data_IF_507665864952
#
_entry.id   IF_507665864952
#
_cell.length_a   1.000
_cell.length_b   1.000
_cell.length_c   1.000
_cell.angle_alpha   90.00
_cell.angle_beta   90.00
_cell.angle_gamma   90.00
#
_symmetry.space_group_name_H-M   'P 1'
#
loop_
_entity.id
_entity.type
_entity.pdbx_description
1 polymer ?
#
# COMPACT_ATOMS: atom_id res chain seq x y z
N UNK A 1 -6.35 -15.71 -12.61
CA UNK A 1 -7.25 -15.45 -13.74
C UNK A 1 -6.99 -14.54 -14.63
N UNK A 2 -7.50 -14.10 -15.41
CA UNK A 2 -6.85 -13.36 -16.30
C UNK A 2 -6.79 -11.92 -15.63
N UNK A 3 -7.56 -11.58 -14.75
CA UNK A 3 -7.35 -10.26 -13.99
C UNK A 3 -6.21 -10.56 -13.17
N UNK A 4 -5.93 -11.16 -12.78
CA UNK A 4 -4.50 -11.82 -11.87
C UNK A 4 -3.29 -11.56 -12.39
N UNK A 5 -3.51 -12.10 -13.51
CA UNK A 5 -2.72 -12.49 -15.30
C UNK A 5 -2.28 -11.03 -15.90
N UNK A 6 -3.25 -9.66 -15.84
CA UNK A 6 -2.94 -8.16 -16.18
C UNK A 6 -3.89 -8.30 -17.44
N UNK A 7 -4.40 -9.26 -17.76
CA UNK A 7 -5.07 -9.56 -19.21
C UNK A 7 -6.51 -9.97 -19.72
N UNK A 8 -7.14 -9.65 -18.16
CA UNK A 8 -8.84 -9.81 -18.60
C UNK A 8 -9.15 -8.42 -17.53
N UNK A 9 -10.66 -8.20 -18.17
CA UNK A 9 -11.15 -6.77 -17.44
C UNK A 9 -11.54 -7.26 -16.10
N UNK A 10 -11.54 -6.20 -15.23
CA UNK A 10 -11.86 -6.23 -14.17
C UNK A 10 -13.35 -5.93 -14.27
N UNK A 11 -14.20 -6.24 -13.28
CA UNK A 11 -15.95 -5.51 -13.25
C UNK A 11 -15.79 -5.58 -12.18
N UNK A 12 -16.92 -3.93 -11.30
CA UNK A 12 -17.39 -3.57 -10.55
C UNK A 12 -18.94 -5.02 -9.93
N UNK A 13 -18.54 -5.99 -8.79
CA UNK A 13 -19.75 -6.59 -8.33
C UNK A 13 -20.61 -5.89 -8.04
N UNK A 14 -20.46 -5.06 -6.85
CA UNK A 14 -21.18 -4.33 -6.41
C UNK A 14 -20.97 -2.97 -5.72
N UNK A 15 -22.00 -1.85 -5.05
CA UNK A 15 -21.69 -0.45 -4.83
C UNK A 15 -22.43 -0.69 -3.28
N UNK A 16 -21.63 -0.57 -2.35
CA UNK A 16 -22.73 -0.60 -0.77
C UNK A 16 -22.38 0.38 -0.12
N UNK A 17 -23.38 1.40 0.41
CA UNK A 17 -23.08 2.48 1.42
C UNK A 17 -21.99 1.92 2.47
N UNK A 18 -21.32 3.00 2.59
CA UNK A 18 -20.17 3.06 3.82
C UNK A 18 -18.97 2.41 3.59
N UNK A 19 -17.61 2.66 4.20
CA UNK A 19 -16.66 1.85 3.94
C UNK A 19 -16.08 1.08 5.41
N UNK A 20 -17.03 0.20 6.15
CA UNK A 20 -16.68 -0.17 7.47
C UNK A 20 -16.27 -2.01 7.12
N UNK A 21 -15.94 -2.41 7.75
CA UNK A 21 -15.58 -3.58 7.87
C UNK A 21 -17.03 -4.56 7.67
N UNK A 22 -17.96 -3.80 8.67
CA UNK A 22 -19.35 -4.16 8.71
C UNK A 22 -20.07 -4.25 7.75
N UNK A 23 -19.98 -3.26 6.99
CA UNK A 23 -20.45 -2.88 5.17
C UNK A 23 -20.04 -4.00 4.34
N UNK A 24 -18.59 -4.80 4.45
CA UNK A 24 -17.85 -5.29 3.30
C UNK A 24 -18.19 -6.87 3.76
N UNK A 25 -18.12 -7.23 5.19
CA UNK A 25 -18.64 -8.64 6.00
C UNK A 25 -20.33 -8.72 5.52
N UNK A 26 -21.54 -7.75 5.88
CA UNK A 26 -22.38 -8.14 5.86
C UNK A 26 -22.88 -8.47 4.39
N UNK A 27 -21.92 -7.43 3.47
CA UNK A 27 -22.27 -7.63 1.98
C UNK A 27 -21.63 -9.09 1.50
N UNK A 28 -20.88 -9.92 1.80
CA UNK A 28 -19.73 -11.14 1.74
C UNK A 28 -21.04 -12.28 2.30
N UNK A 29 -21.89 -12.20 3.44
CA UNK A 29 -22.31 -12.99 4.00
C UNK A 29 -23.97 -13.14 3.58
N UNK A 30 -24.42 -11.76 2.95
CA UNK A 30 -25.53 -11.94 1.84
C UNK A 30 -25.12 -12.67 0.55
N UNK A 31 -24.32 -13.25 0.23
CA UNK A 31 -23.65 -14.10 -0.77
C UNK A 31 -24.48 -15.50 -0.76
N UNK A 32 -24.06 -16.39 -1.65
CA UNK A 32 -24.36 -18.00 -1.41
C UNK A 32 -23.31 -18.40 -1.28
N UNK A 33 -23.19 -19.31 -0.59
CA UNK A 33 -21.89 -20.25 0.22
C UNK A 33 -21.24 -20.52 -1.13
N UNK A 34 -21.66 -21.18 -2.07
CA UNK A 34 -21.09 -21.41 -2.98
C UNK A 34 -20.22 -20.28 -3.91
N UNK A 35 -21.01 -18.87 -4.13
CA UNK A 35 -19.92 -17.85 -4.28
C UNK A 35 -18.54 -17.27 -3.51
N UNK A 36 -18.74 -17.72 -1.90
CA UNK A 36 -17.92 -17.52 -0.82
C UNK A 36 -17.19 -18.10 -0.92
N UNK A 37 -17.53 -19.44 -1.58
CA UNK A 37 -16.40 -20.48 -1.36
C UNK A 37 -15.21 -20.93 -2.75
N UNK A 38 -16.13 -20.14 -3.85
CA UNK A 38 -15.30 -19.68 -5.10
C UNK A 38 -14.03 -18.47 -5.10
N UNK A 39 -13.97 -17.26 -4.07
CA UNK A 39 -13.34 -16.36 -3.78
C UNK A 39 -12.07 -17.00 -3.04
N UNK A 40 -10.98 -17.03 -3.64
CA UNK A 40 -9.48 -17.30 -3.40
C UNK A 40 -8.53 -16.75 -3.21
N UNK A 41 -9.12 -15.32 -3.00
CA UNK A 41 -7.41 -14.32 -2.87
C UNK A 41 -8.45 -12.89 -3.01
N UNK A 42 -8.72 -12.35 -1.79
CA UNK A 42 -8.97 -10.70 -1.40
C UNK A 42 -7.33 -10.15 -1.19
N UNK A 43 -7.35 -9.07 -2.67
CA UNK A 43 -6.25 -8.00 -2.53
C UNK A 43 -7.03 -7.23 -1.61
N UNK A 44 -6.49 -6.40 -0.62
CA UNK A 44 -7.14 -4.72 -0.27
C UNK A 44 -6.24 -4.06 0.62
N UNK A 45 -6.68 -3.10 1.15
CA UNK A 45 -6.05 -2.13 1.35
C UNK A 45 -5.07 -2.61 3.00
N UNK A 46 -4.42 -1.88 3.82
CA UNK A 46 -3.85 -2.18 4.85
C UNK A 46 -4.62 -1.97 5.92
N UNK A 47 -6.38 -1.14 6.29
CA UNK A 47 -7.29 -1.26 7.16
C UNK A 47 -7.10 -3.10 7.37
N UNK A 48 -7.13 -2.83 8.70
CA UNK A 48 -7.45 -3.34 9.78
C UNK A 48 -8.73 -4.87 9.92
N UNK A 49 -9.76 -3.04 9.16
CA UNK A 49 -11.85 -4.11 9.65
C UNK A 49 -11.84 -4.86 8.27
N UNK A 50 -10.98 -4.78 7.43
CA UNK A 50 -11.42 -5.08 5.72
C UNK A 50 -10.31 -6.86 6.23
N UNK A 51 -9.58 -6.60 6.76
CA UNK A 51 -8.76 -8.20 6.83
C UNK A 51 -9.98 -9.12 7.73
N UNK A 52 -10.59 -8.71 8.95
CA UNK A 52 -11.15 -9.17 9.55
C UNK A 52 -12.34 -9.59 9.56
N UNK A 53 -13.10 -8.72 8.36
CA UNK A 53 -14.48 -8.76 7.95
C UNK A 53 -14.19 -10.24 6.56
N UNK A 54 -13.07 -9.70 5.67
CA UNK A 54 -12.76 -10.72 4.84
C UNK A 54 -12.53 -12.61 5.58
N UNK A 55 -11.77 -12.29 6.49
CA UNK A 55 -11.19 -13.47 6.97
C UNK A 55 -12.12 -14.35 7.74
N UNK A 56 -13.56 -12.95 7.92
CA UNK A 56 -14.82 -14.11 8.89
C UNK A 56 -15.62 -14.98 7.66
N UNK A 57 -15.74 -13.63 6.43
CA UNK A 57 -16.94 -14.26 5.27
C UNK A 57 -16.12 -14.81 4.73
N UNK A 58 -15.00 -14.87 4.12
CA UNK A 58 -14.48 -15.83 3.27
C UNK A 58 -13.05 -16.43 3.62
N UNK A 59 -12.76 -17.31 4.75
CA UNK A 59 -12.16 -17.79 5.15
C UNK A 59 -10.88 -18.65 4.72
N UNK A 60 -11.06 -19.18 3.55
CA UNK A 60 -10.58 -20.21 2.48
C UNK A 60 -9.48 -19.27 1.54
N UNK A 61 -10.30 -17.85 1.48
CA UNK A 61 -9.75 -16.99 0.64
C UNK A 61 -7.90 -16.64 1.39
N UNK A 62 -7.47 -16.71 -0.15
CA UNK A 62 -5.52 -16.05 0.37
C UNK A 62 -6.36 -14.19 0.92
N UNK A 63 -5.59 -13.62 1.96
CA UNK A 63 -5.84 -12.34 2.35
C UNK A 63 -4.52 -11.53 1.81
N UNK A 64 -4.37 -10.51 0.65
CA UNK A 64 -3.29 -9.70 -0.18
C UNK A 64 -3.30 -8.76 0.73
N UNK A 65 -2.24 -7.98 1.10
CA UNK A 65 -2.45 -6.34 1.80
C UNK A 65 -0.97 -5.88 0.04
N UNK A 66 -2.16 -4.82 -0.33
CA UNK A 66 -1.59 -4.13 -1.22
C UNK A 66 -0.13 -3.75 -1.50
N UNK A 67 0.45 -4.15 -2.72
CA UNK A 67 1.79 -3.42 -2.77
C UNK A 67 2.18 -2.05 -2.66
N UNK A 68 1.19 -1.14 -3.01
CA UNK A 68 1.36 -0.16 -3.22
C UNK A 68 1.21 0.79 -2.03
N UNK A 69 0.39 -0.05 -0.89
CA UNK A 69 0.06 0.12 0.41
C UNK A 69 1.11 0.03 1.14
N UNK A 70 1.74 -1.29 1.34
CA UNK A 70 2.96 -1.36 1.87
C UNK A 70 3.86 -0.38 1.51
N UNK A 71 4.77 0.28 0.18
CA UNK A 71 5.51 0.79 -0.43
C UNK A 71 4.91 2.15 0.58
N UNK A 72 3.71 2.84 0.31
CA UNK A 72 3.19 3.63 1.00
C UNK A 72 3.27 3.95 2.43
N UNK A 73 3.24 2.62 3.41
CA UNK A 73 3.88 3.04 5.04
C UNK A 73 4.96 3.25 4.76
N UNK A 74 5.57 2.52 4.77
CA UNK A 74 7.52 2.14 4.68
C UNK A 74 7.74 4.42 4.26
N UNK A 75 7.04 4.59 3.27
CA UNK A 75 7.45 5.73 2.91
C UNK A 75 6.52 7.10 3.76
N UNK A 76 6.01 6.93 3.98
CA UNK A 76 4.91 7.46 5.41
C UNK A 76 5.56 7.19 6.33
N UNK A 77 6.43 6.48 6.88
CA UNK A 77 7.39 6.21 8.31
C UNK A 77 9.35 7.00 7.63
N UNK A 78 9.51 7.18 6.61
CA UNK A 78 10.55 7.72 6.41
C UNK A 78 10.28 9.37 6.35
N UNK A 79 8.94 10.00 5.99
CA UNK A 79 8.59 11.30 5.89
C UNK A 79 8.71 11.12 7.70
N UNK A 80 8.13 11.21 8.57
CA UNK A 80 7.89 11.22 9.56
C UNK A 80 9.28 10.80 10.23
N UNK A 81 10.21 10.30 10.20
CA UNK A 81 11.21 10.34 10.67
C UNK A 81 12.08 11.40 10.27
N UNK A 82 11.96 11.72 9.06
CA UNK A 82 13.00 12.94 8.31
C UNK A 82 12.02 14.20 9.31
N UNK A 83 11.02 14.34 9.33
CA UNK A 83 10.34 15.76 10.01
C UNK A 83 10.67 15.67 11.51
N UNK A 84 11.00 14.67 12.45
CA UNK A 84 11.17 14.42 13.55
C UNK A 84 12.99 14.52 13.89
N UNK A 85 14.03 14.06 13.22
CA UNK A 85 14.74 14.42 12.79
C UNK A 85 15.42 15.89 12.79
N UNK A 86 14.54 16.91 11.70
CA UNK A 86 14.59 18.17 11.86
C UNK A 86 13.75 18.85 12.38
N UNK A 87 13.11 18.18 13.40
CA UNK A 87 12.53 19.19 14.10
C UNK A 87 13.68 19.11 15.80
N UNK A 88 14.00 18.02 15.46
CA UNK A 88 14.73 17.58 17.01
C UNK A 88 16.23 18.51 16.95
N UNK A 89 16.94 19.08 15.04
CA UNK A 89 18.19 19.60 15.20
C UNK A 89 17.43 21.16 14.63
N UNK A 90 16.60 21.24 14.20
CA UNK A 90 16.51 22.79 13.83
C UNK A 90 15.21 23.37 14.34
N UNK A 91 14.61 22.78 15.48
CA UNK A 91 13.33 23.32 16.10
C UNK A 91 11.99 23.26 15.17
N UNK A 92 11.63 22.81 14.09
CA UNK A 92 10.80 23.19 12.76
C UNK A 92 11.10 21.93 11.67
N UNK A 93 9.76 21.37 11.20
CA UNK A 93 9.66 20.10 10.68
C UNK A 93 9.39 20.43 9.27
N UNK A 94 10.19 21.38 8.53
CA UNK A 94 10.26 21.49 7.03
C UNK A 94 10.76 23.30 7.09
N UNK A 95 11.93 23.36 6.12
CA UNK A 95 11.74 25.09 5.37
C UNK A 95 13.11 24.48 4.14
N UNK A 96 12.72 25.39 3.14
CA UNK A 96 13.25 25.52 2.03
C UNK A 96 14.79 25.42 1.98
N UNK A 97 15.17 25.95 3.23
CA UNK A 97 16.81 25.88 3.43
C UNK A 97 17.56 24.62 4.11
N UNK A 98 16.60 23.78 4.11
CA UNK A 98 17.05 22.85 5.30
C UNK A 98 17.44 21.48 4.79
N UNK A 99 18.53 20.85 4.46
CA UNK A 99 19.13 20.14 4.00
C UNK A 99 18.02 18.79 4.06
N UNK A 100 17.26 18.38 4.85
CA UNK A 100 16.50 17.15 5.14
C UNK A 100 15.19 17.37 4.11
N UNK A 101 14.87 18.89 4.47
CA UNK A 101 13.93 19.12 3.50
C UNK A 101 13.91 19.54 2.34
N UNK A 102 15.60 19.62 1.58
CA UNK A 102 15.61 19.64 0.18
C UNK A 102 15.60 18.50 -0.47
N UNK A 103 15.77 17.42 0.31
CA UNK A 103 16.07 16.23 -0.45
C UNK A 103 14.67 15.15 -0.41
N UNK A 104 13.49 15.83 0.53
CA UNK A 104 12.12 15.26 0.59
C UNK A 104 11.82 14.31 -0.59
N UNK A 105 11.71 14.83 -1.75
CA UNK A 105 11.54 14.26 -2.92
C UNK A 105 12.50 13.33 -3.28
N UNK A 106 13.84 13.67 -3.54
CA UNK A 106 14.88 12.37 -3.93
C UNK A 106 14.48 11.40 -2.80
N UNK A 107 14.24 11.23 -1.47
CA UNK A 107 14.07 10.65 -0.87
C UNK A 107 13.02 9.20 -0.86
N UNK A 108 12.52 9.71 -1.43
CA UNK A 108 11.01 8.82 -2.29
C UNK A 108 11.36 8.18 -3.57
N UNK A 109 12.29 8.90 -4.41
CA UNK A 109 12.71 8.28 -5.53
C UNK A 109 13.45 6.93 -5.72
N UNK A 110 12.97 5.94 -6.74
CA UNK A 110 13.74 4.76 -6.47
C UNK A 110 15.26 4.75 -6.51
N UNK A 111 16.27 4.13 -6.10
CA UNK A 111 17.54 4.10 -5.95
C UNK A 111 18.11 3.71 -7.43
N UNK A 112 17.70 3.05 -8.22
CA UNK A 112 17.38 2.65 -10.14
C UNK A 112 17.20 4.12 -10.50
N UNK A 113 16.33 5.09 -10.36
CA UNK A 113 15.91 5.84 -11.06
C UNK A 113 16.26 7.46 -10.55
N UNK A 114 17.63 7.37 -9.52
CA UNK A 114 18.24 8.42 -8.81
C UNK A 114 19.47 8.78 -9.90
N UNK A 115 19.44 10.09 -10.19
CA UNK A 115 20.67 10.83 -10.89
C UNK A 115 21.89 10.97 -10.48
N UNK A 116 22.86 11.33 -11.12
CA UNK A 116 24.09 11.11 -10.04
C UNK A 116 23.95 11.88 -8.92
N UNK A 117 23.44 13.23 -9.84
CA UNK A 117 23.40 14.93 -9.03
C UNK A 117 22.42 14.73 -7.68
N UNK A 118 21.29 13.53 -7.86
CA UNK A 118 20.59 13.62 -6.75
C UNK A 118 21.09 12.46 -5.95
N UNK A 119 22.11 11.36 -6.08
CA UNK A 119 22.83 10.54 -5.54
C UNK A 119 23.90 11.49 -4.62
N UNK A 120 24.76 12.29 -5.48
CA UNK A 120 25.63 12.97 -4.42
C UNK A 120 25.10 13.80 -3.23
N UNK A 121 23.56 14.60 -3.84
CA UNK A 121 22.78 15.26 -2.86
C UNK A 121 22.50 14.32 -1.70
N UNK A 122 21.91 13.26 -1.93
CA UNK A 122 21.84 12.49 -0.86
C UNK A 122 23.05 12.47 0.33
N UNK A 123 24.48 11.60 -0.14
CA UNK A 123 25.20 11.69 0.17
C UNK A 123 25.87 12.79 1.10
N UNK A 124 26.09 13.95 0.63
CA UNK A 124 26.12 15.29 0.64
C UNK A 124 25.16 15.19 2.16
N UNK A 125 23.91 15.06 2.70
CA UNK A 125 22.69 14.86 3.69
C UNK A 125 23.13 13.94 4.60
N UNK A 126 23.76 12.94 4.04
CA UNK A 126 23.74 11.56 5.11
C UNK A 126 25.21 11.43 5.83
N UNK A 127 26.35 12.46 5.04
CA UNK A 127 27.03 12.52 5.89
C UNK A 127 27.14 13.15 6.95
N UNK A 128 26.04 13.78 7.70
CA UNK A 128 25.89 14.26 8.96
C UNK A 128 24.95 13.22 10.15
N UNK A 129 25.86 12.73 11.09
CA UNK A 129 25.48 12.45 11.57
C UNK A 129 24.06 12.04 12.56
N UNK A 130 23.92 13.43 12.67
CA UNK A 130 22.27 13.64 12.92
C UNK A 130 21.39 13.23 11.96
N UNK A 131 21.36 13.13 10.94
CA UNK A 131 20.64 12.23 9.93
C UNK A 131 20.55 10.73 9.91
N UNK A 132 21.84 9.98 10.32
CA UNK A 132 21.45 8.60 10.51
C UNK A 132 20.29 7.93 10.71
N UNK A 133 19.44 8.15 11.35
CA UNK A 133 17.91 7.53 11.47
C UNK A 133 17.19 7.27 10.31
N UNK A 134 17.55 9.02 9.64
CA UNK A 134 16.52 9.36 8.23
C UNK A 134 17.75 7.98 7.03
N UNK A 135 18.61 8.21 6.98
CA UNK A 135 19.73 7.22 5.85
C UNK A 135 19.03 5.82 6.39
N UNK A 136 19.16 5.73 7.57
CA UNK A 136 18.65 3.39 7.63
C UNK A 136 17.04 3.91 7.49
N UNK A 137 16.21 4.46 7.95
CA UNK A 137 15.13 4.34 7.29
C UNK A 137 14.81 4.52 5.56
N UNK A 138 15.48 5.41 5.06
CA UNK A 138 15.72 5.31 3.61
C UNK A 138 15.71 4.06 3.30
N UNK A 139 17.25 3.48 3.54
CA UNK A 139 17.46 2.19 2.96
C UNK A 139 16.19 0.83 3.11
N UNK A 140 15.68 0.97 4.45
CA UNK A 140 14.58 -0.04 4.78
C UNK A 140 13.83 0.68 3.40
N UNK A 141 13.51 1.68 3.23
CA UNK A 141 12.11 1.95 2.63
C UNK A 141 12.33 1.39 0.83
N UNK A 142 13.83 1.82 0.63
CA UNK A 142 14.61 1.30 -0.65
C UNK A 142 14.11 -0.04 -1.07
N UNK A 143 15.18 -0.73 0.47
CA UNK A 143 14.62 -2.39 0.11
C UNK A 143 13.32 -3.24 -0.34
N UNK A 144 12.27 -2.66 0.29
CA UNK A 144 10.95 -2.65 0.29
C UNK A 144 10.61 -2.85 -0.96
N UNK A 145 10.73 -1.73 -1.94
CA UNK A 145 10.64 -1.11 -2.91
C UNK A 145 11.52 -2.53 -4.10
N UNK A 146 12.21 -2.42 -4.05
CA UNK A 146 13.26 -3.26 -4.47
C UNK A 146 12.94 -5.40 -4.61
N UNK A 147 12.60 -5.42 -3.28
CA UNK A 147 11.74 -6.32 -3.23
C UNK A 147 10.49 -6.98 -3.87
N UNK A 148 9.41 -5.70 -4.32
CA UNK A 148 8.95 -5.89 -4.61
C UNK A 148 8.78 -5.72 -6.26
N UNK A 149 9.86 -5.10 -6.84
CA UNK A 149 9.85 -4.89 -8.21
C UNK A 149 10.85 -6.14 -9.01
N UNK A 150 11.54 -6.49 -8.68
CA UNK A 150 12.24 -7.62 -8.99
C UNK A 150 11.27 -9.27 -9.73
N UNK A 151 11.44 -9.72 -10.65
CA UNK A 151 11.03 -10.37 -11.84
C UNK A 151 10.98 -11.67 -10.84
N UNK A 152 11.84 -12.45 -10.26
CA UNK A 152 12.52 -13.15 -9.50
C UNK A 152 11.27 -13.10 -7.64
N UNK A 153 10.21 -14.63 -8.15
CA UNK A 153 9.26 -13.85 -6.92
C UNK A 153 9.74 -14.47 -5.95
N UNK A 154 10.41 -15.44 -5.36
CA UNK A 154 11.24 -16.10 -4.70
C UNK A 154 11.98 -15.57 -3.83
N UNK A 155 12.85 -14.92 -4.77
CA UNK A 155 14.12 -13.87 -4.08
C UNK A 155 13.07 -12.38 -3.49
N UNK A 156 12.57 -11.89 -4.11
CA UNK A 156 11.82 -11.00 -3.74
C UNK A 156 10.61 -10.90 -2.37
N UNK A 157 10.31 -12.08 -2.59
CA UNK A 157 9.53 -12.84 -1.21
C UNK A 157 10.61 -13.03 0.01
N UNK A 158 11.82 -13.34 -0.26
CA UNK A 158 13.00 -13.93 0.39
C UNK A 158 13.34 -12.52 0.90
N UNK A 159 13.56 -11.71 0.11
CA UNK A 159 14.43 -10.06 0.42
C UNK A 159 13.31 -9.64 1.28
N UNK A 160 11.82 -9.06 1.33
CA UNK A 160 11.00 -8.17 1.85
C UNK A 160 10.72 -9.41 3.01
N UNK A 161 10.89 -10.88 2.98
CA UNK A 161 10.59 -11.36 4.48
C UNK A 161 12.04 -10.69 5.10
N UNK A 162 13.12 -10.96 4.41
CA UNK A 162 14.88 -10.57 5.42
C UNK A 162 14.52 -9.34 5.91
N UNK A 163 13.92 -8.30 4.96
CA UNK A 163 13.82 -6.85 5.75
C UNK A 163 12.96 -6.74 6.90
N UNK A 164 11.48 -7.37 7.05
CA UNK A 164 10.59 -7.28 8.10
C UNK A 164 11.52 -8.02 9.45
N UNK A 165 12.22 -9.22 9.08
CA UNK A 165 12.42 -10.09 9.93
C UNK A 165 13.85 -9.14 10.89
N UNK A 166 14.34 -8.85 10.02
CA UNK A 166 16.07 -7.61 10.57
C UNK A 166 15.06 -6.33 11.33
N UNK A 167 14.23 -5.58 11.17
CA UNK A 167 13.45 -4.46 11.49
C UNK A 167 13.10 -5.28 12.88
N UNK A 168 12.51 -6.55 12.45
CA UNK A 168 11.81 -7.01 14.15
C UNK A 168 13.03 -7.52 15.11
N UNK A 169 14.15 -7.64 14.86
CA UNK A 169 14.87 -8.41 15.84
C UNK A 169 15.59 -7.26 16.10
N UNK A 170 15.39 -5.80 16.50
CA UNK A 170 15.77 -5.37 17.43
C UNK A 170 16.57 -3.86 16.27
N UNK A 171 16.34 -2.77 16.85
CA UNK A 171 17.01 -1.27 15.79
C UNK A 171 17.53 -0.51 17.17
N UNK A 172 18.27 0.13 16.91
CA UNK A 172 18.80 1.07 17.91
C UNK A 172 18.16 2.39 18.69
N UNK A 173 18.41 2.63 19.40
CA UNK A 173 17.87 3.51 19.88
C UNK A 173 17.63 4.80 18.85
N UNK A 174 16.17 5.81 18.72
CA UNK A 174 16.00 6.60 18.09
C UNK A 174 15.58 6.39 16.07
N UNK A 175 15.35 5.02 16.08
CA UNK A 175 14.33 4.79 15.18
C UNK A 175 13.28 4.23 15.15
N UNK A 176 12.29 4.99 16.31
CA UNK A 176 11.07 4.95 16.43
C UNK A 176 9.86 4.44 15.11
N UNK A 177 9.94 5.18 14.26
CA UNK A 177 9.11 5.33 13.35
C UNK A 177 9.43 3.90 12.13
N UNK A 178 10.65 3.39 12.05
CA UNK A 178 11.21 1.71 11.60
C UNK A 178 10.97 0.85 12.11
N UNK A 179 11.33 1.03 13.53
CA UNK A 179 10.58 0.29 14.98
C UNK A 179 8.79 -0.32 14.38
N UNK A 180 8.28 0.99 14.34
CA UNK A 180 6.78 1.03 14.05
C UNK A 180 6.33 0.07 12.57
N UNK A 181 6.89 0.99 11.82
CA UNK A 181 6.67 0.15 10.36
C UNK A 181 7.43 -1.59 10.68
N UNK A 182 8.01 -1.94 11.20
CA UNK A 182 8.43 -3.29 11.17
C UNK A 182 7.23 -4.53 12.61
N UNK A 183 7.18 -3.70 13.17
CA UNK A 183 5.55 -4.35 13.93
C UNK A 183 4.28 -4.37 13.32
N UNK A 184 4.38 -3.35 12.33
CA UNK A 184 2.82 -3.44 11.45
C UNK A 184 3.31 -4.41 10.29
N UNK A 185 4.59 -4.46 9.58
CA UNK A 185 4.84 -5.59 8.82
C UNK A 185 4.77 -6.62 9.24
N UNK A 186 5.54 -7.11 10.29
CA UNK A 186 5.29 -8.53 10.83
C UNK A 186 3.92 -8.99 11.55
N UNK A 187 3.33 -7.72 11.82
CA UNK A 187 1.97 -8.27 12.04
C UNK A 187 0.88 -8.91 10.75
N UNK A 188 1.43 -8.39 9.79
CA UNK A 188 0.64 -8.39 8.24
C UNK A 188 1.14 -9.06 8.07
N UNK A 189 2.36 -10.01 7.67
CA UNK A 189 3.63 -10.47 7.09
C UNK A 189 3.05 -11.43 6.30
N UNK A 190 2.15 -12.61 6.57
CA UNK A 190 1.35 -13.46 5.41
C UNK A 190 0.85 -12.57 4.48
N UNK A 191 -0.01 -11.60 4.80
CA UNK A 191 -0.92 -10.75 4.09
C UNK A 191 0.34 -10.18 2.81
N UNK A 192 1.06 -9.33 3.53
CA UNK A 192 2.41 -8.59 2.68
C UNK A 192 2.94 -9.36 1.97
N UNK A 193 3.65 -10.60 2.27
CA UNK A 193 4.09 -11.67 1.63
C UNK A 193 3.23 -12.59 0.20
N UNK A 194 2.09 -12.65 0.61
CA UNK A 194 1.15 -13.18 -0.07
C UNK A 194 1.21 -13.16 -1.58
N UNK A 195 1.38 -11.66 -2.09
CA UNK A 195 1.77 -11.07 -3.22
C UNK A 195 2.41 -11.51 -4.18
N UNK A 196 3.22 -12.34 -3.66
CA UNK A 196 4.91 -12.94 -4.34
C UNK A 196 3.90 -14.30 -4.54
N UNK A 197 2.62 -14.74 -3.99
CA UNK A 197 2.51 -16.63 -4.91
C UNK A 197 0.99 -16.08 -5.47
N UNK A 198 0.27 -15.12 -5.06
CA UNK A 198 -0.92 -14.51 -5.39
C UNK A 198 -0.98 -13.94 -7.02
N UNK A 199 0.22 -12.41 -6.90
CA UNK A 199 0.00 -11.76 -7.40
C UNK A 199 -1.27 -10.61 -7.93
N UNK A 200 -2.10 -10.89 -7.11
CA UNK A 200 -3.22 -9.89 -6.75
C UNK A 200 -2.83 -8.58 -6.19
N UNK A 201 -3.42 -7.52 -6.46
CA UNK A 201 -3.45 -6.23 -5.99
C UNK A 201 -4.60 -5.00 -6.24
N UNK A 202 -4.48 -4.47 -5.30
CA UNK A 202 -6.38 -4.09 -5.11
C UNK A 202 -5.96 -2.71 -6.74
N UNK A 203 -5.09 -3.17 -7.57
CA UNK A 203 -4.83 -2.04 -8.31
C UNK A 203 -5.97 -2.07 -9.49
N UNK A 204 -7.00 -2.98 -10.00
CA UNK A 204 -8.09 -3.14 -10.86
C UNK A 204 -9.19 -2.70 -10.09
N UNK A 205 -9.07 -2.92 -8.27
CA UNK A 205 -10.24 -2.09 -7.87
C UNK A 205 -10.08 -0.14 -7.80
N UNK A 206 -8.63 0.05 -7.69
CA UNK A 206 -8.41 1.44 -8.13
C UNK A 206 -8.66 1.96 -9.32
N UNK A 207 -8.49 1.02 -10.51
CA UNK A 207 -8.77 1.46 -11.76
C UNK A 207 -10.58 1.89 -11.52
N UNK A 208 -11.62 0.83 -11.03
CA UNK A 208 -12.67 1.23 -11.13
C UNK A 208 -13.26 2.10 -10.34
N UNK A 209 -12.49 2.58 -9.18
CA UNK A 209 -12.67 3.84 -8.14
C UNK A 209 -12.56 5.02 -9.12
N UNK A 210 -11.12 5.07 -9.60
CA UNK A 210 -10.65 6.19 -10.71
C UNK A 210 -12.11 6.63 -11.75
N UNK A 211 -12.52 5.72 -12.23
CA UNK A 211 -13.89 5.54 -13.17
C UNK A 211 -14.66 6.03 -12.71
N UNK A 212 -15.48 5.61 -11.67
CA UNK A 212 -16.17 5.89 -10.93
C UNK A 212 -16.30 7.44 -10.21
N UNK A 213 -14.79 7.67 -9.64
CA UNK A 213 -14.70 9.37 -9.45
C UNK A 213 -15.02 10.32 -10.58
N UNK A 214 -14.36 10.03 -12.32
CA UNK A 214 -14.34 10.36 -13.11
C UNK A 214 -16.37 10.34 -13.74
N UNK A 215 -16.95 9.34 -13.16
CA UNK A 215 -18.35 9.56 -13.90
C UNK A 215 -19.22 10.15 -12.52
N UNK A 216 -18.78 10.40 -11.53
CA UNK A 216 -19.41 11.44 -10.63
C UNK A 216 -19.17 13.16 -10.89
N UNK A 217 -17.70 13.15 -11.78
CA UNK A 217 -17.73 14.05 -11.94
C UNK A 217 -18.51 14.79 -13.09
N UNK A 218 -18.33 13.94 -13.85
CA UNK A 218 -19.06 14.18 -15.42
C UNK A 218 -20.86 14.57 -15.44
N UNK A 219 -21.51 13.85 -14.28
CA UNK A 219 -22.61 13.53 -13.76
C UNK A 219 -22.77 15.10 -13.25
N UNK A 220 -22.07 15.83 -12.31
CA UNK A 220 -22.14 16.80 -11.21
C UNK A 220 -22.31 16.82 -10.04
N UNK A 221 -22.35 14.80 -9.27
CA UNK A 221 -22.69 14.51 -8.36
C UNK A 221 -23.82 13.91 -8.65
N UNK A 222 -24.24 12.83 -7.79
CA UNK A 222 -25.12 11.95 -7.74
C UNK A 222 -26.32 12.24 -6.09
N UNK A 223 -27.34 12.74 -5.95
CA UNK A 223 -28.27 12.81 -4.92
C UNK A 223 -29.26 11.27 -4.57
N UNK A 224 -29.45 10.64 -5.03
CA UNK A 224 -29.77 9.27 -5.08
C UNK A 224 -28.23 7.91 -5.04
N UNK A 225 -28.39 7.11 -4.05
CA UNK A 225 -27.55 6.42 -4.46
C UNK A 225 -27.84 5.26 -4.87
N UNK A 226 -28.96 4.89 -5.23
CA UNK A 226 -29.55 3.86 -5.93
C UNK A 226 -29.01 4.40 -7.50
N UNK A 227 -29.16 5.60 -8.17
CA UNK A 227 -28.92 5.98 -9.02
C UNK A 227 -27.54 5.55 -9.76
N UNK A 228 -26.93 6.34 -8.63
CA UNK A 228 -25.28 6.11 -8.50
C UNK A 228 -24.52 4.68 -8.65
N UNK A 229 -25.63 3.82 -7.67
CA UNK A 229 -24.82 2.53 -7.96
C UNK A 229 -25.33 1.74 -8.87
N UNK A 230 -26.64 2.12 -9.82
CA UNK A 230 -27.03 1.52 -11.11
C UNK A 230 -26.09 1.94 -11.87
N UNK A 231 -25.82 3.01 -12.08
CA UNK A 231 -25.12 3.77 -12.84
C UNK A 231 -22.98 3.47 -13.21
N UNK A 232 -22.90 3.23 -12.06
CA UNK A 232 -21.76 2.65 -11.33
C UNK A 232 -22.05 1.15 -12.49
N UNK A 233 -22.58 0.03 -11.88
CA UNK A 233 -22.84 -0.78 -12.05
C UNK A 233 -23.07 -0.95 -13.78
N UNK A 234 -23.77 -0.25 -14.43
CA UNK A 234 -23.75 0.14 -16.22
C UNK A 234 -22.14 0.34 -16.38
N UNK A 235 -21.59 1.14 -15.95
CA UNK A 235 -20.61 1.87 -16.63
C UNK A 235 -19.05 0.93 -16.27
N UNK A 236 -18.91 0.10 -15.37
CA UNK A 236 -17.92 -0.48 -14.92
C UNK A 236 -18.21 -2.24 -14.52
N UNK A 237 -19.69 -2.48 -14.28
CA UNK A 237 -20.12 -3.99 -13.88
C UNK A 237 -20.02 -4.77 -15.18
N UNK A 238 -19.90 -4.50 -16.26
CA UNK A 238 -20.23 -5.15 -17.09
C UNK A 238 -21.56 -5.60 -17.78
N UNK A 239 -22.47 -5.20 -17.10
CA UNK A 239 -24.36 -5.40 -17.57
C UNK A 239 -24.01 -5.39 -19.20
N UNK A 240 -24.07 -6.27 -19.82
CA UNK A 240 -24.47 -5.73 -21.31
C UNK A 240 -25.90 -5.54 -21.16
N UNK A 241 -26.41 -4.34 -21.71
CA UNK A 241 -28.24 -4.17 -21.81
C UNK A 241 -28.28 -5.32 -22.78
#
# INVERSE_FOLDING_TARGET
TDVVAGRGRARLLDLVPGRSAAALKSWLEARDQSFRDSVRVVAMDGFGGYKNAATEAVPQAATVMDPFHVVALAGHKLDLCRQRVQQDTLGHRGRSGDPLYRVRRTLRTRLGLLTDKQRTRLEAVFAGEEHVAVEVTWWAYQQIIAAYATDDRRRGKTALAAVIDRIRAGLPAGLDELATLGRTLHRRRDDVLAYFDHRASNGPTEAINGRLEALRRNALGFRNLINYRIRSLLHCGTLAL
#
